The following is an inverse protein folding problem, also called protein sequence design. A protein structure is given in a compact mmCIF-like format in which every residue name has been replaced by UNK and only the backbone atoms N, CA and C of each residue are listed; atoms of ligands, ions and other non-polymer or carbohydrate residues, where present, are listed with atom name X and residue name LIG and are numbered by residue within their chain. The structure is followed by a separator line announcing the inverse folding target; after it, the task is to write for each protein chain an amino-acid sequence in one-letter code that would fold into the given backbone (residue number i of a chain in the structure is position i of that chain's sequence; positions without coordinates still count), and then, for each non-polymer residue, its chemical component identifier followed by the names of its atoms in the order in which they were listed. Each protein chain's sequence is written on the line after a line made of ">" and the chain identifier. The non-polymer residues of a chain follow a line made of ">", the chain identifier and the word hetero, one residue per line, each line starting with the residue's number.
data_IF_612002983409
#
_entry.id   IF_612002983409
#
_cell.length_a   1.000
_cell.length_b   1.000
_cell.length_c   1.000
_cell.angle_alpha   90.00
_cell.angle_beta   90.00
_cell.angle_gamma   90.00
#
_symmetry.space_group_name_H-M   'P 1'
#
loop_
_entity.id
_entity.type
_entity.pdbx_description
1 polymer ?
#
# COMPACT_ATOMS: atom_id res chain seq x y z
N UNK A 1 -8.94 -8.16 -44.73
CA UNK A 1 -9.79 -7.42 -45.80
C UNK A 1 -8.82 -6.45 -46.73
N UNK A 2 -7.91 -6.11 -46.91
CA UNK A 2 -7.43 -5.98 -48.07
C UNK A 2 -7.18 -6.72 -48.88
N UNK A 3 -6.38 -7.93 -48.78
CA UNK A 3 -5.97 -9.27 -49.21
C UNK A 3 -7.25 -9.77 -49.83
N UNK A 4 -7.84 -9.17 -50.02
CA UNK A 4 -9.38 -9.58 -50.67
C UNK A 4 -9.42 -8.41 -51.82
N UNK A 5 -9.38 -7.58 -51.74
CA UNK A 5 -9.28 -6.20 -52.98
C UNK A 5 -8.27 -6.30 -53.78
N UNK A 6 -6.89 -7.34 -53.75
CA UNK A 6 -5.71 -7.68 -54.42
C UNK A 6 -6.49 -8.61 -55.40
N UNK A 7 -7.00 -9.83 -54.87
CA UNK A 7 -7.21 -11.07 -55.83
C UNK A 7 -8.90 -10.85 -56.05
N UNK A 8 -9.22 -10.23 -56.14
CA UNK A 8 -10.72 -9.68 -56.92
C UNK A 8 -10.87 -9.02 -58.55
N UNK A 9 -9.82 -8.49 -58.91
CA UNK A 9 -9.46 -7.90 -60.17
C UNK A 9 -10.08 -6.47 -60.38
N UNK A 10 -9.80 -6.02 -61.50
CA UNK A 10 -9.88 -4.54 -61.51
C UNK A 10 -11.46 -3.94 -61.73
N UNK A 11 -12.17 -4.96 -61.59
CA UNK A 11 -13.42 -4.34 -61.70
C UNK A 11 -14.47 -4.43 -60.53
N UNK A 12 -13.95 -4.96 -59.55
CA UNK A 12 -14.78 -5.23 -58.48
C UNK A 12 -13.52 -3.60 -57.42
N UNK A 13 -12.81 -3.60 -57.64
CA UNK A 13 -11.58 -2.29 -56.90
C UNK A 13 -12.63 -1.19 -56.81
N UNK A 14 -13.79 -0.44 -57.53
CA UNK A 14 -14.24 0.48 -57.58
C UNK A 14 -15.30 0.47 -56.83
N UNK A 15 -15.68 -0.99 -56.50
CA UNK A 15 -17.27 -1.08 -55.69
C UNK A 15 -16.81 -0.84 -54.20
N UNK A 16 -15.25 -1.33 -53.55
CA UNK A 16 -14.66 -1.78 -52.02
C UNK A 16 -14.15 -0.12 -51.81
N UNK A 17 -13.83 0.40 -52.83
CA UNK A 17 -13.39 1.97 -52.34
C UNK A 17 -13.36 3.01 -51.53
N UNK A 18 -14.85 2.10 -50.71
CA UNK A 18 -15.26 3.49 -50.34
C UNK A 18 -15.13 3.51 -49.15
N UNK A 19 -13.82 3.06 -48.32
CA UNK A 19 -13.12 3.56 -46.97
C UNK A 19 -11.94 4.09 -47.05
N UNK A 20 -11.96 5.24 -46.38
CA UNK A 20 -10.99 6.15 -46.24
C UNK A 20 -10.83 7.41 -46.80
N UNK A 21 -12.04 8.32 -46.88
CA UNK A 21 -11.31 9.69 -46.90
C UNK A 21 -10.87 10.71 -46.23
N UNK A 22 -9.91 10.15 -45.85
CA UNK A 22 -8.38 11.29 -44.66
C UNK A 22 -7.38 11.65 -45.45
N UNK A 23 -7.15 11.20 -46.39
CA UNK A 23 -5.70 10.93 -46.93
C UNK A 23 -6.08 11.59 -48.23
N UNK A 24 -4.33 12.33 -48.88
CA UNK A 24 -4.30 12.86 -50.03
C UNK A 24 -4.22 12.27 -51.16
N UNK A 25 -3.81 10.91 -51.20
CA UNK A 25 -3.95 9.87 -52.00
C UNK A 25 -5.88 9.57 -52.76
N UNK A 26 -6.32 9.54 -51.47
CA UNK A 26 -7.95 9.85 -52.06
C UNK A 26 -8.17 10.92 -53.04
N UNK A 27 -7.81 12.01 -53.35
CA UNK A 27 -8.10 12.83 -53.99
C UNK A 27 -7.93 12.57 -55.87
N UNK A 28 -6.81 11.94 -55.45
CA UNK A 28 -6.26 11.54 -57.25
C UNK A 28 -7.07 10.39 -57.52
N UNK A 29 -7.30 9.25 -56.75
CA UNK A 29 -8.51 8.49 -57.21
C UNK A 29 -9.99 9.02 -57.21
N UNK A 30 -9.94 9.76 -56.66
CA UNK A 30 -11.55 10.12 -56.71
C UNK A 30 -11.65 11.52 -57.87
N UNK A 31 -10.71 11.75 -58.26
CA UNK A 31 -10.17 12.52 -59.92
C UNK A 31 -10.47 11.56 -61.17
N UNK A 32 -9.58 10.15 -60.99
CA UNK A 32 -9.62 9.13 -62.10
C UNK A 32 -11.04 8.64 -62.13
N UNK A 33 -11.84 8.50 -60.77
CA UNK A 33 -13.21 8.05 -60.68
C UNK A 33 -14.45 8.90 -61.24
N UNK A 34 -13.95 10.04 -62.10
CA UNK A 34 -14.57 11.06 -62.02
C UNK A 34 -14.52 11.20 -63.40
N UNK A 35 -13.58 11.20 -63.78
CA UNK A 35 -13.13 11.27 -65.65
C UNK A 35 -13.37 10.05 -66.42
N UNK A 36 -13.14 8.47 -65.50
CA UNK A 36 -13.54 7.12 -65.57
C UNK A 36 -15.37 7.16 -65.49
N UNK A 37 -16.26 7.69 -65.29
CA UNK A 37 -17.33 8.11 -65.42
C UNK A 37 -18.20 8.88 -66.22
N UNK A 38 -17.38 10.14 -66.42
CA UNK A 38 -17.32 10.68 -67.95
C UNK A 38 -17.23 10.46 -69.33
N UNK A 39 -16.10 9.92 -68.80
CA UNK A 39 -15.71 8.95 -70.39
C UNK A 39 -16.93 7.38 -70.29
N UNK A 40 -17.29 6.86 -69.53
CA UNK A 40 -18.03 5.85 -69.92
C UNK A 40 -19.13 6.09 -70.15
N UNK A 41 -20.14 7.34 -69.79
CA UNK A 41 -21.12 8.57 -70.31
C UNK A 41 -21.01 8.35 -71.64
N UNK A 42 -20.23 9.00 -71.89
CA UNK A 42 -19.99 9.88 -73.67
C UNK A 42 -19.73 8.36 -74.61
N UNK A 43 -18.75 7.02 -74.13
CA UNK A 43 -18.74 6.23 -74.60
C UNK A 43 -20.39 5.36 -74.87
N UNK A 44 -20.85 5.59 -73.86
CA UNK A 44 -22.47 5.32 -73.99
C UNK A 44 -23.25 6.05 -74.75
N UNK A 45 -23.32 7.23 -74.87
CA UNK A 45 -23.97 7.91 -75.71
C UNK A 45 -23.25 7.88 -77.38
N UNK A 46 -21.91 8.23 -77.16
CA UNK A 46 -21.71 7.38 -79.23
C UNK A 46 -21.71 6.30 -79.40
N UNK A 47 -21.88 5.11 -78.77
CA UNK A 47 -22.05 3.96 -79.10
C UNK A 47 -23.54 3.63 -79.40
N UNK A 48 -24.57 4.17 -78.67
CA UNK A 48 -26.07 4.54 -78.59
C UNK A 48 -26.31 4.98 -80.39
N UNK A 49 -25.57 6.01 -80.54
CA UNK A 49 -25.74 6.74 -82.16
C UNK A 49 -25.28 6.49 -82.89
N UNK A 50 -24.17 6.13 -82.98
CA UNK A 50 -22.85 5.59 -84.17
C UNK A 50 -22.81 4.55 -84.24
N UNK A 51 -22.94 3.54 -82.83
CA UNK A 51 -23.03 1.73 -83.14
C UNK A 51 -21.32 2.02 -82.45
N UNK A 52 -20.86 0.90 -82.15
CA UNK A 52 -20.09 0.13 -81.03
C UNK A 52 -18.60 0.13 -82.12
N UNK A 53 -19.03 -0.06 -83.34
CA UNK A 53 -17.37 -0.21 -84.30
C UNK A 53 -16.94 1.45 -84.99
N UNK A 54 -17.54 2.42 -84.07
CA UNK A 54 -17.59 3.68 -84.67
C UNK A 54 -15.65 4.23 -84.01
N UNK A 55 -15.32 4.37 -84.97
CA UNK A 55 -13.58 5.47 -84.38
C UNK A 55 -13.58 5.87 -83.13
N UNK A 56 -14.64 6.35 -83.08
CA UNK A 56 -14.69 7.80 -81.76
C UNK A 56 -14.88 6.61 -80.31
N UNK A 57 -16.02 6.07 -80.52
CA UNK A 57 -15.84 4.51 -79.57
C UNK A 57 -14.93 3.89 -79.20
N UNK A 58 -14.14 3.34 -80.39
CA UNK A 58 -13.25 2.29 -79.88
C UNK A 58 -12.01 3.20 -79.26
N UNK A 59 -11.79 4.40 -79.74
CA UNK A 59 -10.62 5.53 -78.90
C UNK A 59 -11.39 5.83 -77.38
N UNK A 60 -12.69 6.03 -77.09
CA UNK A 60 -13.06 6.30 -76.14
C UNK A 60 -13.22 4.79 -75.26
N UNK A 61 -13.44 3.71 -75.80
CA UNK A 61 -13.02 2.00 -74.99
C UNK A 61 -11.74 1.99 -74.47
N UNK A 62 -10.90 2.48 -75.34
CA UNK A 62 -9.65 2.24 -75.26
C UNK A 62 -9.03 3.45 -73.90
N UNK A 63 -9.31 4.59 -74.12
CA UNK A 63 -9.37 5.44 -72.91
C UNK A 63 -9.80 5.39 -71.62
N UNK A 64 -10.70 4.41 -71.94
CA UNK A 64 -11.53 3.85 -70.30
C UNK A 64 -10.81 3.46 -69.69
N UNK A 65 -10.29 2.07 -70.36
CA UNK A 65 -8.97 1.33 -70.01
C UNK A 65 -8.02 1.67 -70.00
N UNK A 66 -7.37 2.77 -70.35
CA UNK A 66 -6.08 3.17 -69.98
C UNK A 66 -6.58 4.18 -68.28
N UNK A 67 -7.43 4.29 -67.89
CA UNK A 67 -7.87 5.37 -66.48
C UNK A 67 -7.80 3.92 -66.23
N UNK A 68 -9.08 2.70 -66.23
CA UNK A 68 -9.17 1.81 -65.34
C UNK A 68 -7.76 1.23 -64.66
N UNK A 69 -6.53 1.10 -65.55
CA UNK A 69 -5.19 0.45 -65.08
C UNK A 69 -4.96 1.55 -64.48
N UNK A 70 -4.75 3.25 -64.56
CA UNK A 70 -4.14 3.80 -63.78
C UNK A 70 -4.87 3.87 -61.97
N UNK A 71 -5.98 3.47 -62.43
CA UNK A 71 -6.88 3.38 -60.96
C UNK A 71 -6.26 1.97 -60.31
N UNK A 72 -6.09 1.28 -60.74
CA UNK A 72 -5.78 -0.30 -60.34
C UNK A 72 -3.99 0.03 -59.68
N UNK A 73 -3.02 0.84 -60.78
CA UNK A 73 -1.91 1.19 -60.13
C UNK A 73 -1.91 1.91 -58.87
N UNK A 74 -2.77 2.77 -58.52
CA UNK A 74 -3.05 3.66 -57.52
C UNK A 74 -3.16 2.96 -56.45
N UNK A 75 -4.25 2.33 -56.39
CA UNK A 75 -5.16 1.14 -55.19
C UNK A 75 -3.99 0.20 -55.21
N UNK A 76 -3.38 -0.29 -55.74
CA UNK A 76 -1.97 -0.97 -55.28
C UNK A 76 -0.55 -0.17 -54.90
N UNK A 77 -0.20 1.03 -55.05
CA UNK A 77 0.69 1.42 -54.33
C UNK A 77 -0.15 1.78 -53.03
N UNK A 78 -1.58 2.56 -52.89
CA UNK A 78 -2.11 2.75 -51.50
C UNK A 78 -1.73 1.77 -50.74
N UNK A 79 -1.95 0.51 -51.37
CA UNK A 79 -1.99 -1.03 -50.76
C UNK A 79 -0.97 -1.15 -49.83
N UNK A 80 -0.03 -1.18 -50.65
CA UNK A 80 1.39 -1.60 -49.67
C UNK A 80 2.12 -0.49 -49.58
N UNK A 81 1.85 1.24 -49.54
CA UNK A 81 2.11 2.25 -48.64
C UNK A 81 1.20 1.45 -46.88
N UNK A 82 0.06 1.14 -47.18
CA UNK A 82 -1.06 0.84 -45.63
C UNK A 82 -0.34 -0.29 -45.07
N UNK A 83 -0.01 -1.36 -46.10
CA UNK A 83 0.97 -2.21 -45.42
C UNK A 83 2.10 -2.27 -44.44
N UNK A 84 3.13 -1.18 -45.23
CA UNK A 84 4.14 -0.60 -44.91
C UNK A 84 3.78 0.21 -43.56
N UNK A 85 3.08 0.98 -43.06
CA UNK A 85 2.40 1.77 -42.33
C UNK A 85 2.00 0.60 -41.12
N UNK A 86 1.09 -0.49 -41.56
CA UNK A 86 1.14 -0.91 -40.37
C UNK A 86 1.88 -1.92 -39.72
N UNK A 87 3.17 -2.29 -40.73
CA UNK A 87 4.55 -3.37 -40.07
C UNK A 87 5.15 -2.05 -39.37
N UNK A 88 5.46 -0.79 -39.40
CA UNK A 88 5.81 -0.14 -38.49
C UNK A 88 5.31 0.06 -37.30
N UNK A 89 4.14 0.47 -37.39
CA UNK A 89 3.25 0.52 -36.72
C UNK A 89 3.61 -0.58 -35.29
N UNK A 90 3.38 -2.17 -35.78
CA UNK A 90 3.29 -3.03 -35.48
C UNK A 90 4.50 -3.38 -34.57
N UNK A 91 5.70 -2.68 -35.30
CA UNK A 91 7.32 -3.12 -35.11
C UNK A 91 7.35 -1.80 -33.81
N UNK A 92 6.42 -0.89 -33.65
CA UNK A 92 6.55 0.09 -32.61
C UNK A 92 5.88 -0.08 -31.58
N UNK A 93 4.10 -0.79 -31.78
CA UNK A 93 4.09 -1.13 -30.57
C UNK A 93 4.82 -2.19 -29.95
N UNK A 94 5.51 -3.32 -30.41
CA UNK A 94 6.32 -4.72 -30.11
C UNK A 94 7.56 -3.94 -29.35
N UNK A 95 8.10 -2.94 -29.98
CA UNK A 95 9.21 -1.91 -29.03
C UNK A 95 8.68 -1.40 -27.69
N UNK A 96 7.36 -0.78 -27.70
CA UNK A 96 6.95 -0.57 -26.70
C UNK A 96 6.58 -1.16 -25.95
N UNK A 97 5.80 -2.19 -25.68
CA UNK A 97 5.45 -3.25 -24.99
C UNK A 97 7.05 -4.21 -24.58
N UNK A 98 8.36 -4.16 -24.89
CA UNK A 98 9.26 -4.63 -24.70
C UNK A 98 9.84 -3.31 -23.43
N UNK A 99 10.07 -2.38 -23.90
CA UNK A 99 10.03 -1.46 -23.28
C UNK A 99 9.78 -1.29 -21.57
N UNK A 100 8.31 -1.09 -22.19
CA UNK A 100 7.02 -1.17 -20.89
C UNK A 100 7.87 -2.20 -19.69
N UNK A 101 7.53 -3.89 -20.33
CA UNK A 101 8.38 -4.82 -19.65
C UNK A 101 9.87 -4.62 -18.85
N UNK A 102 10.78 -3.79 -19.62
CA UNK A 102 12.03 -3.86 -19.06
C UNK A 102 11.74 -3.11 -17.97
N UNK A 103 11.20 -1.94 -17.84
CA UNK A 103 10.93 -0.57 -17.05
C UNK A 103 9.96 -1.45 -15.92
N UNK A 104 9.32 -1.94 -16.08
CA UNK A 104 8.71 -2.87 -15.00
C UNK A 104 9.50 -3.70 -13.77
N UNK A 105 10.19 -4.61 -14.48
CA UNK A 105 11.69 -5.36 -14.38
C UNK A 105 12.54 -4.48 -13.60
N UNK A 106 13.02 -3.81 -14.01
CA UNK A 106 13.71 -2.91 -13.18
C UNK A 106 13.20 -1.99 -12.11
N UNK A 107 12.19 -1.34 -12.29
CA UNK A 107 11.45 -0.98 -10.99
C UNK A 107 11.46 -2.11 -9.71
N UNK A 108 10.74 -3.17 -10.54
CA UNK A 108 11.04 -4.40 -9.46
C UNK A 108 12.11 -4.55 -8.55
N UNK A 109 13.35 -4.31 -9.14
CA UNK A 109 14.67 -4.99 -8.53
C UNK A 109 15.22 -3.19 -7.87
N UNK A 110 15.23 -2.64 -8.22
CA UNK A 110 15.14 -1.10 -7.41
C UNK A 110 14.56 -1.24 -6.00
N UNK A 111 13.02 -1.23 -6.20
CA UNK A 111 12.11 -1.62 -5.19
C UNK A 111 12.80 -2.43 -3.93
N UNK A 112 13.45 -3.84 -4.76
CA UNK A 112 14.09 -5.01 -3.64
C UNK A 112 15.50 -3.95 -3.27
N UNK A 113 15.90 -3.35 -4.00
CA UNK A 113 17.14 -2.81 -3.48
C UNK A 113 17.02 -1.94 -2.51
N UNK A 114 16.12 -0.91 -2.31
CA UNK A 114 15.57 -0.04 -1.59
C UNK A 114 15.11 -0.59 -0.55
N UNK A 115 14.40 -1.60 -0.60
CA UNK A 115 13.79 -2.31 1.10
C UNK A 115 15.10 -2.97 1.55
N UNK A 116 15.98 -3.78 1.18
CA UNK A 116 17.82 -4.30 1.50
C UNK A 116 18.62 -3.09 1.86
N UNK A 117 18.58 -1.69 1.49
CA UNK A 117 18.74 -0.47 1.81
C UNK A 117 18.53 -0.44 3.03
N UNK A 118 17.05 -0.17 3.16
CA UNK A 118 16.45 0.31 4.63
C UNK A 118 16.59 -1.14 6.03
N UNK A 119 17.10 -1.70 5.59
CA UNK A 119 17.32 -2.92 6.37
C UNK A 119 18.43 -3.09 6.79
N UNK A 120 19.83 -2.94 5.99
CA UNK A 120 21.00 -2.74 5.93
C UNK A 120 21.21 -1.44 7.19
N UNK A 121 20.21 0.01 6.63
CA UNK A 121 20.18 0.86 7.78
C UNK A 121 20.12 0.80 8.69
N UNK A 122 19.06 -0.18 8.94
CA UNK A 122 17.73 -0.04 9.74
C UNK A 122 18.88 -0.63 11.50
N UNK A 123 19.67 -2.29 10.39
CA UNK A 123 20.71 -3.03 11.59
C UNK A 123 22.39 -1.63 11.83
N UNK A 124 22.12 -1.11 10.55
CA UNK A 124 23.39 -0.14 11.34
C UNK A 124 23.07 0.66 12.24
N UNK A 125 22.08 1.34 11.95
CA UNK A 125 21.26 2.16 13.27
C UNK A 125 21.48 1.23 14.68
N UNK A 126 20.80 0.54 14.77
CA UNK A 126 20.33 -0.40 15.85
C UNK A 126 21.96 -0.91 16.71
N UNK A 127 22.82 -1.23 15.62
CA UNK A 127 24.62 -1.06 16.08
C UNK A 127 24.91 0.17 16.59
N UNK A 128 25.25 0.91 15.94
CA UNK A 128 25.30 2.52 16.59
C UNK A 128 24.65 3.09 17.57
N UNK A 129 23.28 2.41 18.30
CA UNK A 129 22.42 2.80 19.47
C UNK A 129 23.25 1.27 20.54
N UNK A 130 23.05 0.48 20.20
CA UNK A 130 23.89 -0.70 20.81
C UNK A 130 25.09 -0.07 21.65
N UNK A 131 26.14 0.36 20.98
CA UNK A 131 27.26 0.69 21.09
C UNK A 131 27.57 2.23 21.30
N UNK A 132 26.50 2.98 21.62
CA UNK A 132 26.74 4.05 22.36
C UNK A 132 26.05 3.77 24.05
N UNK A 133 25.21 3.09 23.81
CA UNK A 133 24.48 2.70 24.93
C UNK A 133 25.60 1.61 26.10
N UNK A 134 26.57 0.79 25.34
CA UNK A 134 27.79 0.34 26.27
C UNK A 134 28.32 1.60 26.28
N UNK A 135 29.09 2.09 25.47
CA UNK A 135 30.31 3.18 25.83
C UNK A 135 29.33 4.09 26.83
N UNK A 136 28.41 4.79 27.13
CA UNK A 136 27.41 5.44 28.13
C UNK A 136 27.71 4.98 29.56
N UNK A 137 27.08 2.84 29.12
CA UNK A 137 27.59 2.31 30.65
C UNK A 137 29.01 2.04 31.23
N UNK A 138 29.80 2.22 30.05
CA UNK A 138 31.13 2.18 30.74
C UNK A 138 31.36 3.20 31.24
N UNK A 139 31.55 4.45 30.37
CA UNK A 139 31.84 5.78 31.79
C UNK A 139 31.16 5.86 32.49
N UNK A 140 29.77 5.58 32.65
CA UNK A 140 29.15 5.49 34.30
C UNK A 140 29.99 4.49 35.16
N UNK A 141 30.47 3.13 34.75
CA UNK A 141 30.59 2.52 35.86
C UNK A 141 31.97 2.85 35.72
N UNK A 142 33.03 3.20 34.88
CA UNK A 142 34.08 3.97 35.49
C UNK A 142 34.41 4.86 36.13
N UNK A 143 33.58 6.50 36.16
CA UNK A 143 32.87 7.13 36.93
C UNK A 143 33.05 6.32 38.50
N UNK A 144 32.23 5.91 39.21
CA UNK A 144 31.76 4.91 40.13
C UNK A 144 33.28 4.31 40.70
N UNK A 145 33.99 3.76 39.87
CA UNK A 145 35.41 3.25 40.45
C UNK A 145 36.27 4.55 40.80
N UNK A 146 36.01 5.64 40.48
CA UNK A 146 36.48 7.00 41.05
C UNK A 146 35.86 7.35 42.27
N UNK A 147 35.08 6.86 42.31
CA UNK A 147 34.57 7.73 43.87
C UNK A 147 35.95 7.21 45.17
N UNK A 148 36.34 8.44 45.66
CA UNK A 148 37.32 8.32 46.39
C UNK A 148 36.20 8.28 47.64
N UNK A 149 36.78 6.74 48.20
CA UNK A 149 36.90 6.37 50.07
C UNK A 149 36.85 7.73 50.35
N UNK A 150 35.84 8.65 50.85
CA UNK A 150 36.52 9.83 51.22
C UNK A 150 37.33 9.32 53.23
N UNK A 151 38.40 9.88 53.10
CA UNK A 151 38.39 9.50 54.20
C UNK A 151 37.65 10.30 55.53
N UNK A 152 36.95 9.24 56.03
CA UNK A 152 36.21 9.77 57.08
C UNK A 152 37.02 9.68 58.46
N UNK A 153 36.98 11.05 58.88
CA UNK A 153 37.63 10.92 60.02
C UNK A 153 36.60 11.00 61.43
N UNK A 154 36.50 10.44 62.27
CA UNK A 154 35.68 10.22 63.46
C UNK A 154 36.27 11.77 63.83
N UNK A 155 35.26 12.58 64.13
CA UNK A 155 35.80 14.34 64.65
C UNK A 155 35.16 13.66 66.10
N UNK A 156 34.01 12.86 66.56
CA UNK A 156 33.75 12.41 67.96
C UNK A 156 33.17 10.84 68.24
N UNK A 157 33.85 10.15 68.85
CA UNK A 157 33.32 8.74 69.31
C UNK A 157 31.83 9.22 69.79
N UNK A 158 30.57 8.00 69.43
CA UNK A 158 29.18 8.22 69.78
C UNK A 158 29.75 7.80 71.66
N UNK A 159 29.05 8.92 71.86
CA UNK A 159 28.91 9.17 73.24
C UNK A 159 27.68 8.00 73.72
N UNK A 160 27.67 7.60 75.14
CA UNK A 160 26.89 6.56 75.40
C UNK A 160 25.74 7.14 75.94
N UNK A 161 24.47 6.81 75.46
CA UNK A 161 23.19 7.68 76.23
C UNK A 161 22.79 7.51 76.98
N UNK A 162 22.98 8.65 78.06
CA UNK A 162 22.38 8.48 79.19
C UNK A 162 21.27 8.16 79.32
N UNK A 163 20.56 8.11 78.96
CA UNK A 163 19.44 7.51 78.98
C UNK A 163 18.56 6.46 77.93
N UNK A 164 18.01 5.74 77.55
CA UNK A 164 17.62 4.88 77.11
C UNK A 164 16.88 5.75 76.01
N UNK A 165 17.35 5.26 74.78
CA UNK A 165 16.93 6.13 73.25
C UNK A 165 14.99 4.93 72.80
N UNK A 166 15.45 3.70 73.79
CA UNK A 166 13.69 2.94 73.60
C UNK A 166 12.82 3.10 74.51
N UNK A 167 11.65 2.51 73.90
CA UNK A 167 10.22 3.35 74.72
C UNK A 167 10.37 3.27 75.84
N UNK A 168 9.50 4.77 76.70
CA UNK A 168 9.78 5.14 77.98
C UNK A 168 8.90 3.67 78.96
N UNK A 169 9.69 2.98 79.93
CA UNK A 169 8.68 2.05 80.27
C UNK A 169 8.09 2.15 81.37
N UNK A 170 7.97 3.74 81.67
CA UNK A 170 6.80 4.22 82.74
C UNK A 170 5.62 3.72 82.11
N UNK A 171 5.65 4.58 80.54
CA UNK A 171 4.65 4.89 80.06
C UNK A 171 3.83 3.27 79.19
N UNK A 172 5.28 2.42 79.02
CA UNK A 172 4.38 1.33 78.85
C UNK A 172 4.18 -0.02 79.97
N UNK A 173 4.11 0.48 80.91
CA UNK A 173 4.11 -0.61 82.39
C UNK A 173 2.42 0.21 82.66
N UNK A 174 2.23 1.67 82.87
CA UNK A 174 1.09 1.98 82.88
C UNK A 174 0.41 1.96 82.20
N UNK A 175 0.13 1.56 80.57
CA UNK A 175 -0.76 1.09 79.77
C UNK A 175 -1.23 -0.16 79.74
N UNK A 176 -0.09 -0.88 80.30
CA UNK A 176 -0.44 -2.35 80.89
C UNK A 176 -1.32 -3.09 82.15
N UNK A 177 -0.86 -2.04 83.04
CA UNK A 177 -1.44 -1.96 84.16
C UNK A 177 -2.89 -1.27 84.05
N UNK A 178 -3.84 -0.41 83.07
CA UNK A 178 -4.53 0.03 82.71
C UNK A 178 -5.54 -1.09 82.32
N UNK A 179 -4.63 -1.73 81.12
CA UNK A 179 -5.62 -2.60 80.08
C UNK A 179 -5.75 -3.74 81.05
N UNK A 180 -4.79 -4.08 82.00
CA UNK A 180 -5.21 -5.48 82.71
C UNK A 180 -5.90 -5.26 83.46
N UNK A 181 -6.34 -4.07 84.76
CA UNK A 181 -7.43 -3.88 85.43
C UNK A 181 -8.60 -4.03 84.81
N UNK A 182 -8.72 -3.10 83.17
CA UNK A 182 -10.03 -3.04 82.33
C UNK A 182 -10.36 -4.67 82.17
N UNK A 183 -9.78 -5.42 81.26
CA UNK A 183 -9.76 -6.94 81.14
C UNK A 183 -9.90 -7.65 82.35
N UNK A 184 -8.88 -7.55 83.21
CA UNK A 184 -9.87 -8.41 84.55
C UNK A 184 -11.26 -8.01 85.56
N UNK A 185 -11.74 -7.10 85.23
CA UNK A 185 -12.91 -6.41 85.92
C UNK A 185 -13.82 -6.68 84.85
N UNK A 186 -13.42 -6.55 83.21
CA UNK A 186 -14.39 -7.10 82.55
C UNK A 186 -14.67 -8.66 81.85
N UNK A 187 -13.47 -9.75 82.77
CA UNK A 187 -13.60 -10.95 83.06
C UNK A 187 -14.43 -11.12 84.04
N UNK A 188 -14.03 -10.60 84.93
CA UNK A 188 -15.09 -10.84 86.82
C UNK A 188 -16.41 -10.78 86.08
N UNK A 189 -16.41 -9.58 85.88
CA UNK A 189 -17.92 -9.29 84.97
C UNK A 189 -19.08 -10.46 84.30
N UNK A 190 -18.26 -10.53 83.57
CA UNK A 190 -18.63 -11.87 82.26
C UNK A 190 -19.19 -13.13 83.25
N UNK A 191 -18.04 -13.08 84.56
CA UNK A 191 -18.30 -14.61 85.01
C UNK A 191 -19.27 -14.41 85.91
N UNK A 192 -19.47 -12.63 87.06
CA UNK A 192 -20.66 -13.17 87.44
C UNK A 192 -21.75 -13.43 86.64
N UNK A 193 -22.12 -12.50 85.77
CA UNK A 193 -23.28 -12.09 84.77
C UNK A 193 -23.34 -14.11 83.82
N UNK A 194 -22.65 -15.33 83.96
CA UNK A 194 -22.86 -16.09 83.86
C UNK A 194 -22.60 -17.50 84.45
N UNK A 195 -22.52 -16.83 85.83
CA UNK A 195 -22.79 -17.77 87.54
C UNK A 195 -24.39 -17.72 87.82
N UNK A 196 -24.82 -18.78 87.48
CA UNK A 196 -26.04 -19.36 87.73
C UNK A 196 -26.44 -19.97 88.65
N UNK A 197 -25.64 -19.61 90.07
CA UNK A 197 -25.74 -20.14 91.06
C UNK A 197 -26.00 -19.17 92.46
N UNK A 198 -26.81 -19.32 93.44
CA UNK A 198 -27.27 -18.56 94.02
C UNK A 198 -26.55 -18.59 95.08
N UNK A 199 -26.00 -17.12 96.20
CA UNK A 199 -25.01 -17.43 96.85
C UNK A 199 -25.03 -16.32 98.35
N UNK A 200 -25.96 -15.84 97.90
CA UNK A 200 -27.48 -14.85 99.49
C UNK A 200 -28.28 -15.36 100.20
N UNK A 201 -28.51 -15.44 100.59
CA UNK A 201 -29.76 -15.80 101.96
C UNK A 201 -30.78 -15.53 100.77
N UNK A 202 -30.98 -14.01 100.45
CA UNK A 202 -31.97 -13.63 99.98
C UNK A 202 -32.61 -14.15 98.43
N UNK A 203 -31.56 -14.92 98.01
CA UNK A 203 -31.87 -15.32 96.47
C UNK A 203 -32.41 -16.62 96.37
N UNK A 204 -32.71 -17.07 98.06
CA UNK A 204 -33.50 -18.89 98.50
C UNK A 204 -35.15 -17.80 98.53
N UNK A 205 -35.43 -16.54 99.18
CA UNK A 205 -36.44 -16.03 99.51
C UNK A 205 -37.35 -15.56 98.09
N UNK A 206 -36.70 -15.01 96.96
CA UNK A 206 -37.49 -14.44 96.09
C UNK A 206 -37.76 -15.57 95.28
N UNK A 207 -36.99 -16.94 94.68
CA UNK A 207 -37.08 -17.58 93.96
C UNK A 207 -37.92 -19.16 94.05
N UNK A 208 -38.12 -19.01 95.56
CA UNK A 208 -38.77 -20.16 96.13
C UNK A 208 -40.56 -20.03 96.45
N UNK A 209 -40.96 -18.73 96.33
CA UNK A 209 -42.33 -18.20 96.85
C UNK A 209 -43.00 -18.53 97.42
N UNK A 210 -42.42 -18.38 99.05
CA UNK A 210 -43.23 -18.52 100.36
C UNK A 210 -42.60 -17.39 100.88
N UNK A 211 -43.77 -16.59 101.27
CA UNK A 211 -43.44 -15.60 102.39
C UNK A 211 -42.80 -15.59 103.65
#
# INVERSE_FOLDING_TARGET
>A
QYKAIVDSGSDNAFNDSAIASDQPASSVITTLKTRYLTIAKRLQDVSANYGADHPQAVALAKEKADVSAQIFGELKQLTENYRNEYEVAQTRETALRQKIADAAGKSSIDNQSQVKLRDLNQQATALTTLYQTFLSRYEEASQQQSFPVGKVRIISDATMPLSAAGPRTSKVLALFLVLGVLLGAGFGGLNEFNERFFRTGDDIRDRVGLK
#
